data_IF_688847572245
#
_entry.id   IF_688847572245
#
_cell.length_a   1.000
_cell.length_b   1.000
_cell.length_c   1.000
_cell.angle_alpha   90.00
_cell.angle_beta   90.00
_cell.angle_gamma   90.00
#
_symmetry.space_group_name_H-M   'P 1'
#
loop_
_entity.id
_entity.type
_entity.pdbx_description
1 polymer ?
#
# COMPACT_ATOMS: atom_id res chain seq x y z
N UNK A 1 -2.49 51.47 -6.27
CA UNK A 1 -1.25 50.60 -5.40
C UNK A 1 -1.88 49.77 -4.45
N UNK A 2 -2.46 48.99 -4.32
CA UNK A 2 -2.30 47.77 -3.74
C UNK A 2 -1.53 46.93 -3.59
N UNK A 3 -0.64 46.81 -2.52
CA UNK A 3 0.86 46.19 -1.97
C UNK A 3 0.35 44.85 -2.00
N UNK A 4 0.04 43.67 -2.54
CA UNK A 4 -0.26 42.18 -2.62
C UNK A 4 1.15 42.12 -1.16
N UNK A 5 1.10 41.74 -0.30
CA UNK A 5 2.09 41.17 0.80
C UNK A 5 1.66 40.16 0.57
N UNK A 6 2.73 39.35 -0.46
CA UNK A 6 3.05 37.71 0.17
C UNK A 6 3.94 37.39 1.44
N UNK A 7 2.68 37.03 1.63
CA UNK A 7 3.14 36.24 3.27
C UNK A 7 4.07 35.24 2.63
N UNK A 8 5.43 35.92 3.59
CA UNK A 8 6.51 34.99 3.33
C UNK A 8 5.76 33.39 3.92
N UNK A 9 5.71 32.15 3.29
CA UNK A 9 5.45 31.19 3.97
C UNK A 9 6.74 31.05 4.70
N UNK A 10 6.33 30.30 5.99
CA UNK A 10 7.47 29.90 7.11
C UNK A 10 8.18 28.68 6.58
N UNK A 11 9.49 28.31 6.37
CA UNK A 11 10.27 27.59 5.62
C UNK A 11 9.84 25.99 7.15
N UNK A 12 9.15 24.89 6.29
CA UNK A 12 9.19 23.72 7.26
C UNK A 12 10.49 23.44 7.45
N UNK A 13 10.74 23.97 9.17
CA UNK A 13 12.33 23.30 9.89
C UNK A 13 11.79 22.25 10.14
N UNK A 14 13.22 21.55 10.30
CA UNK A 14 13.11 19.94 9.89
C UNK A 14 13.59 20.17 11.29
N UNK A 15 13.15 19.22 12.45
CA UNK A 15 13.53 18.88 13.53
C UNK A 15 14.42 18.07 13.95
N UNK A 16 15.81 18.28 14.75
CA UNK A 16 16.59 17.10 14.69
C UNK A 16 17.26 16.79 13.05
N UNK A 17 17.93 17.28 12.85
CA UNK A 17 18.21 17.47 11.21
C UNK A 17 19.48 16.23 10.82
N UNK A 18 19.87 16.26 12.06
CA UNK A 18 21.14 15.63 12.30
C UNK A 18 20.83 14.07 12.46
N UNK A 19 19.50 13.80 13.13
CA UNK A 19 19.04 12.54 13.52
C UNK A 19 19.41 10.98 12.35
N UNK A 20 20.41 10.35 12.65
CA UNK A 20 20.72 9.21 11.62
C UNK A 20 19.50 8.41 12.01
N UNK A 21 18.98 8.46 10.54
CA UNK A 21 17.70 7.28 10.72
C UNK A 21 18.02 5.65 10.07
N UNK A 22 19.08 5.87 9.25
CA UNK A 22 20.00 4.41 8.78
C UNK A 22 21.69 4.95 8.36
N UNK A 23 21.77 3.55 9.64
CA UNK A 23 23.10 3.88 10.01
C UNK A 23 24.10 3.28 9.20
N UNK A 24 24.16 2.73 8.18
CA UNK A 24 25.06 2.45 7.24
C UNK A 24 25.55 3.35 6.01
N UNK A 25 26.07 4.57 5.94
CA UNK A 25 26.34 5.73 5.27
C UNK A 25 25.87 7.00 6.40
N UNK A 26 25.50 6.45 7.37
CA UNK A 26 25.05 7.75 8.54
C UNK A 26 23.99 9.01 7.74
N UNK A 27 22.65 8.38 7.00
CA UNK A 27 21.98 9.00 6.66
C UNK A 27 20.87 9.81 7.19
N UNK A 28 20.93 10.94 7.66
CA UNK A 28 20.47 11.39 8.38
C UNK A 28 18.33 12.03 8.30
N UNK A 29 18.17 12.08 9.04
CA UNK A 29 16.67 12.99 8.88
C UNK A 29 16.73 14.38 7.85
N UNK A 30 17.62 14.96 8.36
CA UNK A 30 17.76 15.99 6.33
C UNK A 30 18.16 15.13 5.48
N UNK A 31 18.34 14.34 4.91
CA UNK A 31 18.94 13.63 4.17
C UNK A 31 17.44 12.91 4.00
N UNK A 32 16.67 12.35 4.30
CA UNK A 32 15.51 11.64 3.97
C UNK A 32 14.48 12.85 3.81
N UNK A 33 14.66 14.19 3.99
CA UNK A 33 13.62 15.47 3.64
C UNK A 33 14.27 15.96 2.61
N UNK A 34 15.95 15.52 2.08
CA UNK A 34 16.51 16.05 0.78
C UNK A 34 15.77 14.93 -0.08
N UNK A 35 16.00 14.10 0.29
CA UNK A 35 15.83 13.31 -0.87
C UNK A 35 13.70 13.16 -1.33
N UNK A 36 13.67 13.10 -0.51
CA UNK A 36 11.75 13.77 -0.94
C UNK A 36 11.51 14.78 -1.52
N UNK A 37 12.23 15.88 -1.01
CA UNK A 37 11.96 16.89 -2.21
C UNK A 37 12.70 16.97 -3.43
N UNK A 38 13.70 16.04 -3.36
CA UNK A 38 14.70 16.28 -4.96
C UNK A 38 13.52 15.37 -5.66
N UNK A 39 13.07 14.04 -5.11
CA UNK A 39 12.12 13.11 -5.93
C UNK A 39 10.68 14.05 -6.02
N UNK A 40 10.26 14.53 -5.65
CA UNK A 40 9.12 15.02 -5.43
C UNK A 40 7.93 15.58 -7.11
N UNK A 41 8.98 15.92 -7.68
CA UNK A 41 8.47 16.16 -8.87
C UNK A 41 8.01 14.89 -9.73
N UNK A 42 8.53 13.80 -9.22
CA UNK A 42 8.27 12.60 -10.24
C UNK A 42 7.59 11.76 -8.79
N UNK A 43 7.55 11.92 -7.88
CA UNK A 43 6.44 11.00 -6.78
C UNK A 43 5.51 11.54 -6.47
N UNK A 44 5.18 12.77 -6.58
CA UNK A 44 3.80 13.40 -6.16
C UNK A 44 2.51 13.03 -7.22
N UNK A 45 2.80 13.14 -8.39
CA UNK A 45 2.01 12.83 -9.50
C UNK A 45 1.42 11.21 -9.61
N UNK A 46 1.89 10.18 -8.97
CA UNK A 46 1.62 9.09 -8.33
C UNK A 46 0.75 9.27 -6.90
N UNK A 47 1.14 10.00 -6.20
CA UNK A 47 0.43 10.29 -4.83
C UNK A 47 -0.78 10.71 -4.66
N UNK A 48 -1.04 12.15 -5.90
CA UNK A 48 -2.02 12.69 -5.91
C UNK A 48 -3.50 12.08 -5.38
N UNK A 49 -4.25 12.70 -4.67
CA UNK A 49 -5.01 12.38 -3.97
C UNK A 49 -5.55 10.50 -3.55
N UNK A 50 -4.23 10.56 -3.38
CA UNK A 50 -4.62 9.33 -2.13
C UNK A 50 -4.23 9.04 -1.21
N UNK A 51 -5.69 8.76 -0.18
CA UNK A 51 -5.04 8.75 1.31
C UNK A 51 -3.95 7.56 1.06
N UNK A 52 -3.17 7.97 2.35
CA UNK A 52 -1.23 7.43 2.76
C UNK A 52 -1.39 7.04 4.03
N UNK A 53 -1.02 5.74 4.31
CA UNK A 53 -0.47 5.67 5.26
C UNK A 53 1.27 5.58 5.54
N UNK A 54 1.73 6.55 6.52
CA UNK A 54 2.73 6.43 6.55
C UNK A 54 3.45 5.54 7.73
N UNK A 55 4.92 4.83 7.55
CA UNK A 55 5.24 4.05 8.14
C UNK A 55 6.59 4.64 8.86
N UNK A 56 6.62 5.22 10.02
CA UNK A 56 7.45 5.92 10.81
C UNK A 56 8.68 5.35 11.35
N UNK A 57 9.51 5.50 11.46
CA UNK A 57 10.31 5.32 12.12
C UNK A 57 11.23 6.54 12.93
N UNK A 58 10.59 7.01 14.21
CA UNK A 58 11.60 7.92 15.31
C UNK A 58 12.72 7.76 15.38
N UNK A 59 12.93 6.73 15.90
CA UNK A 59 14.39 5.72 16.29
C UNK A 59 15.31 5.31 15.07
N UNK A 60 15.03 4.99 14.17
CA UNK A 60 15.86 4.91 12.54
C UNK A 60 15.01 3.50 12.22
N UNK A 61 16.05 2.88 11.29
CA UNK A 61 15.20 1.91 10.81
C UNK A 61 15.34 0.14 11.52
N UNK A 62 15.95 0.64 12.83
CA UNK A 62 16.36 -0.57 13.82
C UNK A 62 15.84 -0.36 14.81
N UNK A 63 14.91 0.62 15.16
CA UNK A 63 13.85 1.18 16.77
C UNK A 63 12.63 0.76 15.86
N UNK A 64 11.45 0.99 16.94
CA UNK A 64 10.53 0.54 17.46
C UNK A 64 9.86 1.45 16.00
N UNK A 65 8.99 0.67 14.80
CA UNK A 65 8.59 1.28 14.01
C UNK A 65 6.85 1.34 13.76
N UNK A 66 6.36 2.02 13.37
CA UNK A 66 4.49 1.93 13.28
C UNK A 66 3.93 2.70 12.28
N UNK A 67 2.88 2.23 11.71
CA UNK A 67 1.74 2.47 10.72
C UNK A 67 0.88 3.63 11.31
N UNK A 68 1.07 4.93 11.00
CA UNK A 68 0.43 6.33 11.15
C UNK A 68 -0.90 6.06 9.63
N UNK A 69 -2.19 5.67 10.33
CA UNK A 69 -3.30 6.01 9.26
C UNK A 69 -3.93 7.52 10.04
N UNK A 70 -4.63 7.54 10.83
CA UNK A 70 -5.01 8.37 11.26
C UNK A 70 -4.12 10.01 11.28
N UNK A 71 -4.43 10.95 10.90
CA UNK A 71 -3.76 12.16 11.13
C UNK A 71 -3.66 12.73 12.46
N UNK A 72 -2.64 12.88 12.53
CA UNK A 72 -2.49 13.07 14.50
C UNK A 72 -3.12 14.59 14.68
N UNK A 73 -3.06 14.56 15.85
CA UNK A 73 -3.95 15.46 16.17
C UNK A 73 -3.16 17.30 16.18
N UNK A 74 -1.72 17.02 16.33
CA UNK A 74 -1.01 17.98 15.58
C UNK A 74 -0.64 18.32 14.25
N UNK A 75 -1.61 17.60 13.52
CA UNK A 75 -1.31 17.99 12.03
C UNK A 75 -1.35 19.29 11.30
N UNK A 76 -0.98 19.93 10.72
CA UNK A 76 -1.01 21.10 10.23
C UNK A 76 -1.99 21.69 9.74
N UNK A 77 -3.06 22.60 9.69
CA UNK A 77 -4.11 23.15 9.05
C UNK A 77 -4.27 22.71 7.50
N UNK A 78 -2.72 22.98 6.80
CA UNK A 78 -2.41 23.07 5.59
C UNK A 78 -2.66 21.30 5.12
N UNK A 79 -2.13 20.76 5.66
CA UNK A 79 -2.38 19.60 5.57
C UNK A 79 -3.76 18.99 4.90
N UNK A 80 -3.51 18.56 3.95
CA UNK A 80 -5.28 17.98 3.53
C UNK A 80 -5.40 16.82 3.60
N UNK A 81 -6.47 16.28 4.52
CA UNK A 81 -6.80 15.05 5.02
C UNK A 81 -7.78 14.37 4.00
N UNK A 82 -8.35 13.37 4.33
CA UNK A 82 -9.80 12.35 3.60
C UNK A 82 -10.52 11.27 4.60
N UNK A 83 -11.49 11.81 5.00
CA UNK A 83 -12.10 10.40 6.09
C UNK A 83 -12.71 9.02 5.30
N UNK A 84 -11.94 8.32 5.80
CA UNK A 84 -12.26 6.93 4.97
C UNK A 84 -13.00 5.86 6.29
N UNK A 85 -14.10 5.24 6.01
CA UNK A 85 -14.69 4.49 7.09
C UNK A 85 -14.08 3.19 7.42
N UNK A 86 -14.14 3.05 8.92
CA UNK A 86 -13.46 2.08 9.42
C UNK A 86 -14.25 0.58 9.00
N UNK A 87 -14.07 -0.29 8.61
CA UNK A 87 -14.79 -1.44 8.09
C UNK A 87 -15.21 -2.16 9.28
N UNK A 88 -15.08 -2.14 10.62
CA UNK A 88 -15.39 -2.77 11.68
C UNK A 88 -16.42 -1.82 12.39
N UNK A 89 -16.75 -0.50 11.92
CA UNK A 89 -17.68 0.54 12.52
C UNK A 89 -16.48 1.28 13.23
N UNK A 90 -17.07 2.40 13.79
CA UNK A 90 -16.43 3.65 14.85
C UNK A 90 -15.65 4.90 13.56
N UNK A 91 -15.64 5.89 14.46
CA UNK A 91 -14.85 6.88 13.51
C UNK A 91 -14.15 6.90 12.31
N UNK A 92 -14.52 7.64 11.38
CA UNK A 92 -13.85 7.53 10.02
C UNK A 92 -12.32 7.46 10.89
N UNK A 93 -11.09 7.41 9.42
CA UNK A 93 -9.86 7.52 9.48
C UNK A 93 -9.28 8.73 9.29
N UNK A 94 -8.85 9.52 9.00
CA UNK A 94 -8.65 11.02 8.50
C UNK A 94 -6.90 10.57 7.54
N UNK A 95 -7.07 10.22 6.57
CA UNK A 95 -5.84 9.63 6.29
C UNK A 95 -5.40 10.94 5.19
N UNK A 96 -4.01 10.85 5.14
CA UNK A 96 -3.47 12.46 4.65
C UNK A 96 -3.26 12.08 3.58
N UNK A 97 -3.17 12.85 2.54
CA UNK A 97 -3.38 13.21 1.32
C UNK A 97 -1.62 14.25 0.55
N UNK A 98 -1.14 13.56 0.34
CA UNK A 98 0.46 13.90 -0.12
C UNK A 98 0.06 14.79 -1.58
N UNK A 99 -0.43 15.58 -1.90
CA UNK A 99 -0.46 16.26 -3.12
C UNK A 99 0.63 17.61 -2.85
N UNK A 100 1.61 17.72 -2.55
CA UNK A 100 2.90 18.83 -2.63
C UNK A 100 3.84 18.42 -1.97
N UNK A 101 5.10 19.12 -2.52
CA UNK A 101 6.29 18.97 -1.24
C UNK A 101 6.13 19.73 0.19
N UNK A 102 5.75 20.30 0.10
CA UNK A 102 5.08 20.66 1.69
C UNK A 102 5.05 19.58 2.92
N UNK A 103 3.64 19.08 2.22
CA UNK A 103 3.11 18.10 2.71
C UNK A 103 4.18 16.63 3.11
N UNK A 104 4.63 16.14 1.56
CA UNK A 104 5.98 15.61 1.81
C UNK A 104 6.82 15.43 2.71
N UNK A 105 7.09 16.75 2.78
CA UNK A 105 8.88 17.37 3.68
C UNK A 105 8.14 17.35 5.53
N UNK A 106 7.02 17.69 5.45
CA UNK A 106 6.37 17.27 6.50
C UNK A 106 6.18 15.48 7.07
N UNK A 107 5.82 15.22 6.23
CA UNK A 107 5.67 13.86 6.80
C UNK A 107 7.52 13.22 6.85
N UNK A 108 8.10 13.93 6.01
CA UNK A 108 9.75 13.14 6.14
C UNK A 108 10.20 13.54 7.69
N UNK A 109 9.95 15.09 8.29
CA UNK A 109 10.27 15.12 8.95
C UNK A 109 9.41 14.94 10.38
N UNK A 110 8.39 13.85 10.10
CA UNK A 110 8.00 12.92 11.38
C UNK A 110 8.74 11.39 10.99
N UNK A 111 9.72 11.13 10.32
CA UNK A 111 10.57 10.40 9.85
C UNK A 111 10.02 8.72 9.74
N UNK A 112 8.61 9.60 8.73
CA UNK A 112 7.89 8.32 8.03
C UNK A 112 8.52 8.37 6.80
N UNK A 113 9.89 7.23 6.85
CA UNK A 113 9.99 6.36 5.81
C UNK A 113 9.64 6.07 4.74
N UNK A 114 8.69 5.05 4.78
CA UNK A 114 7.73 4.02 4.24
C UNK A 114 6.31 5.13 3.90
N UNK A 115 6.25 5.20 2.61
CA UNK A 115 4.75 5.81 1.92
C UNK A 115 3.96 4.85 1.84
N UNK A 116 2.72 4.49 1.72
CA UNK A 116 2.01 3.86 1.28
C UNK A 116 1.14 4.36 0.82
N UNK A 117 0.50 4.72 -0.14
CA UNK A 117 -0.63 5.06 -1.02
C UNK A 117 -2.27 3.81 -0.75
N UNK A 118 -2.89 3.61 -1.20
CA UNK A 118 -3.84 3.39 -1.65
C UNK A 118 -3.63 3.38 -2.91
N UNK A 119 -4.34 2.11 -3.32
CA UNK A 119 -4.12 2.35 -4.97
C UNK A 119 -5.93 2.98 -5.46
N UNK A 120 -7.08 3.38 -4.78
CA UNK A 120 -8.21 4.44 -5.15
C UNK A 120 -7.53 6.26 -5.13
N UNK A 121 -8.20 7.01 -5.82
CA UNK A 121 -8.31 8.38 -5.48
C UNK A 121 -9.20 8.56 -4.96
N UNK A 122 -9.12 9.87 -4.12
CA UNK A 122 -10.30 10.31 -2.70
C UNK A 122 -10.57 10.62 -4.35
N UNK A 123 -12.44 11.28 -4.63
CA UNK A 123 -13.07 10.58 -3.47
C UNK A 123 -13.62 9.51 -3.50
N UNK A 124 -13.39 8.90 -4.81
CA UNK A 124 -14.07 7.35 -5.66
C UNK A 124 -12.74 6.48 -4.85
N UNK A 125 -13.24 5.84 -3.35
CA UNK A 125 -12.44 4.96 -2.39
C UNK A 125 -12.55 3.53 -3.23
N UNK A 126 -13.95 3.60 -3.46
CA UNK A 126 -14.59 1.99 -4.35
C UNK A 126 -14.01 1.98 -5.73
N UNK A 127 -12.76 2.74 -6.17
CA UNK A 127 -12.43 2.27 -7.61
C UNK A 127 -10.68 2.45 -7.43
N UNK A 128 -10.13 1.31 -7.35
CA UNK A 128 -8.87 1.21 -7.81
C UNK A 128 -8.64 1.88 -9.44
N UNK A 129 -7.24 2.39 -9.36
CA UNK A 129 -6.84 2.79 -10.69
C UNK A 129 -5.89 2.14 -11.37
N UNK A 130 -5.39 1.00 -10.22
CA UNK A 130 -4.59 0.01 -10.79
C UNK A 130 -4.80 -1.46 -10.38
N UNK A 131 -4.52 -2.42 -10.85
CA UNK A 131 -4.18 -3.78 -9.90
C UNK A 131 -2.82 -4.15 -9.16
N UNK A 132 -2.55 -4.73 -8.30
CA UNK A 132 -0.90 -4.75 -8.15
C UNK A 132 -0.94 -6.38 -7.57
N UNK A 133 0.07 -6.91 -8.13
CA UNK A 133 0.61 -8.50 -7.53
C UNK A 133 2.11 -8.11 -6.78
N UNK A 134 2.25 -8.52 -5.65
CA UNK A 134 3.04 -7.99 -5.18
C UNK A 134 3.81 -9.45 -4.51
N UNK A 135 4.76 -9.80 -5.40
CA UNK A 135 5.97 -11.18 -5.29
C UNK A 135 6.57 -11.05 -4.02
N UNK A 136 6.74 -11.51 -3.22
CA UNK A 136 7.52 -12.01 -1.96
C UNK A 136 8.07 -12.59 -2.24
N UNK A 137 8.98 -13.33 -2.00
CA UNK A 137 10.33 -14.35 -1.96
C UNK A 137 10.53 -14.54 -0.61
N UNK A 138 10.03 -16.32 -0.58
CA UNK A 138 9.65 -17.12 0.84
C UNK A 138 11.65 -17.45 0.89
N UNK A 139 11.47 -18.17 2.33
CA UNK A 139 12.96 -18.58 2.39
C UNK A 139 13.32 -19.12 1.38
N UNK A 140 14.67 -19.31 1.46
CA UNK A 140 15.78 -19.90 -0.10
C UNK A 140 15.32 -19.36 -1.30
N UNK A 141 14.63 -18.26 -1.20
CA UNK A 141 14.43 -17.76 -2.77
C UNK A 141 14.97 -15.90 -2.86
N UNK A 142 15.27 -15.43 -3.65
CA UNK A 142 15.52 -13.47 -3.90
C UNK A 142 14.39 -13.06 -4.78
N UNK A 143 15.08 -11.83 -5.31
CA UNK A 143 14.38 -11.07 -5.73
C UNK A 143 14.83 -11.69 -7.26
N UNK A 144 15.38 -12.17 -7.73
CA UNK A 144 15.50 -12.87 -9.13
C UNK A 144 14.53 -14.08 -9.43
N UNK A 145 14.15 -15.14 -8.13
CA UNK A 145 13.18 -15.61 -8.73
C UNK A 145 12.06 -14.44 -8.67
N UNK A 146 11.36 -14.09 -8.16
CA UNK A 146 10.46 -12.97 -7.78
C UNK A 146 10.34 -12.61 -9.55
N UNK A 147 11.30 -11.72 -10.18
CA UNK A 147 11.76 -11.69 -11.14
C UNK A 147 11.10 -12.82 -12.71
N UNK A 148 11.77 -14.07 -11.99
CA UNK A 148 11.15 -15.61 -13.39
C UNK A 148 9.37 -15.10 -13.19
N UNK A 149 9.21 -15.07 -12.04
CA UNK A 149 7.63 -15.52 -11.55
C UNK A 149 6.88 -13.85 -12.42
N UNK A 150 7.54 -12.69 -12.27
CA UNK A 150 6.96 -11.44 -13.30
C UNK A 150 6.99 -11.95 -14.51
N UNK A 151 7.82 -12.60 -15.51
CA UNK A 151 7.80 -12.90 -16.35
C UNK A 151 6.79 -13.76 -16.52
N UNK A 152 6.59 -14.68 -16.10
CA UNK A 152 5.40 -15.22 -16.01
C UNK A 152 3.71 -14.59 -15.96
N UNK A 153 3.82 -13.71 -15.06
CA UNK A 153 2.71 -12.99 -14.59
C UNK A 153 2.77 -12.07 -15.73
N UNK A 154 3.54 -11.27 -16.47
CA UNK A 154 3.70 -11.00 -17.62
C UNK A 154 3.08 -11.74 -18.75
N UNK A 155 3.33 -12.84 -19.21
CA UNK A 155 2.53 -13.63 -20.52
C UNK A 155 1.26 -14.00 -20.48
N UNK A 156 1.09 -14.49 -19.23
CA UNK A 156 -0.40 -14.67 -18.89
C UNK A 156 -1.14 -13.25 -19.26
N UNK A 157 -0.70 -11.75 -18.64
CA UNK A 157 -1.03 -10.81 -18.75
C UNK A 157 -1.52 -10.31 -20.30
N UNK A 158 -0.44 -10.48 -21.13
CA UNK A 158 -0.11 -10.32 -22.33
C UNK A 158 -1.14 -10.85 -23.06
N UNK A 159 -1.64 -12.31 -23.14
CA UNK A 159 -2.76 -13.22 -23.90
C UNK A 159 -4.03 -12.47 -23.23
N UNK A 160 -3.83 -11.97 -21.97
CA UNK A 160 -5.40 -11.10 -22.00
C UNK A 160 -5.28 -9.36 -22.25
N UNK A 161 -4.65 -9.36 -23.30
CA UNK A 161 -3.98 -8.08 -23.89
C UNK A 161 -3.79 -7.40 -22.60
N UNK A 162 -3.36 -7.08 -21.18
CA UNK A 162 -3.24 -6.73 -20.33
C UNK A 162 -1.67 -5.73 -20.38
N UNK A 163 -1.20 -4.47 -20.20
CA UNK A 163 0.43 -4.23 -19.97
C UNK A 163 0.31 -3.72 -18.36
N UNK A 164 1.59 -4.60 -18.19
CA UNK A 164 2.01 -4.52 -17.31
C UNK A 164 3.38 -3.92 -17.07
N UNK A 165 3.30 -3.27 -15.60
CA UNK A 165 4.94 -2.55 -15.69
C UNK A 165 5.64 -2.86 -14.09
N UNK A 166 6.79 -3.09 -13.96
CA UNK A 166 7.70 -4.13 -12.86
C UNK A 166 7.92 -2.94 -12.02
N UNK A 167 7.87 -2.82 -10.73
CA UNK A 167 8.94 -2.07 -10.29
C UNK A 167 9.17 -2.58 -8.69
N UNK A 168 10.67 -2.88 -8.85
CA UNK A 168 11.20 -3.46 -7.47
C UNK A 168 10.45 -2.81 -5.88
N UNK A 169 10.47 -3.26 -5.27
CA UNK A 169 9.77 -3.07 -3.62
C UNK A 169 11.16 -2.52 -2.50
N UNK A 170 12.30 -2.11 -3.34
CA UNK A 170 13.02 -1.95 -2.52
C UNK A 170 13.41 -2.14 -1.38
N UNK A 171 13.16 -3.66 -1.45
CA UNK A 171 13.34 -4.57 0.08
C UNK A 171 13.63 -5.81 -1.02
N UNK A 172 12.99 -7.00 -0.64
CA UNK A 172 13.20 -8.28 -1.23
C UNK A 172 12.06 -8.66 -2.73
N UNK A 173 11.54 -8.12 -2.62
CA UNK A 173 10.72 -8.30 -3.67
C UNK A 173 10.50 -7.35 -4.99
N UNK A 174 9.36 -7.93 -5.88
CA UNK A 174 9.12 -7.06 -7.32
C UNK A 174 7.29 -6.69 -7.03
N UNK A 175 6.97 -5.82 -7.48
CA UNK A 175 5.66 -5.20 -7.57
C UNK A 175 5.19 -5.23 -9.10
N UNK A 176 4.18 -5.78 -9.04
CA UNK A 176 3.86 -5.45 -10.73
C UNK A 176 2.48 -5.00 -10.90
N UNK A 177 2.95 -3.55 -11.56
CA UNK A 177 1.01 -2.59 -11.96
C UNK A 177 0.67 -2.60 -13.07
N UNK A 178 -0.88 -2.97 -12.94
CA UNK A 178 -1.60 -3.18 -13.98
C UNK A 178 -2.55 -1.81 -14.29
N UNK A 179 -2.38 -0.74 -15.10
CA UNK A 179 -3.04 0.27 -14.99
C UNK A 179 -4.39 0.35 -15.36
N UNK A 180 -5.65 0.28 -14.81
CA UNK A 180 -6.91 0.11 -15.25
C UNK A 180 -7.34 1.51 -15.67
N UNK A 181 -7.27 3.06 -14.46
CA UNK A 181 -7.83 4.24 -14.99
C UNK A 181 -9.03 4.09 -15.26
N UNK A 182 -9.93 3.47 -15.11
CA UNK A 182 -11.40 3.24 -15.69
C UNK A 182 -12.56 2.97 -14.22
N UNK A 183 -13.61 2.71 -14.87
CA UNK A 183 -14.38 2.87 -13.84
C UNK A 183 -14.82 1.65 -13.06
N UNK A 184 -13.20 0.43 -13.19
CA UNK A 184 -13.52 -0.72 -11.86
C UNK A 184 -13.67 -0.74 -10.38
N UNK A 185 -14.38 -1.61 -10.32
CA UNK A 185 -14.42 -1.45 -8.22
C UNK A 185 -13.15 -2.36 -8.08
N UNK A 186 -13.17 -2.48 -6.86
CA UNK A 186 -12.61 -3.67 -5.87
C UNK A 186 -12.89 -4.82 -5.67
N UNK A 187 -14.28 -5.28 -5.79
CA UNK A 187 -14.97 -6.16 -5.85
C UNK A 187 -14.70 -7.02 -7.89
N UNK A 188 -14.38 -6.26 -8.47
CA UNK A 188 -13.78 -7.18 -9.86
C UNK A 188 -12.57 -7.26 -10.16
N UNK A 189 -11.55 -6.28 -9.55
CA UNK A 189 -9.89 -6.17 -9.37
C UNK A 189 -9.49 -7.16 -8.98
N UNK A 190 -9.83 -7.43 -7.24
CA UNK A 190 -9.59 -8.83 -6.16
C UNK A 190 -9.72 -10.24 -7.06
N UNK A 191 -10.96 -10.47 -7.23
CA UNK A 191 -11.24 -11.88 -7.69
C UNK A 191 -10.11 -11.78 -9.37
N UNK A 192 -10.31 -11.03 -9.83
CA UNK A 192 -9.55 -11.14 -10.54
C UNK A 192 -7.77 -11.49 -10.48
N UNK A 193 -7.16 -10.65 -9.75
CA UNK A 193 -6.15 -11.06 -9.46
C UNK A 193 -5.73 -12.49 -8.13
N UNK A 194 -6.90 -12.88 -7.63
CA UNK A 194 -6.76 -13.86 -7.40
C UNK A 194 -6.96 -14.81 -8.39
N UNK A 195 -7.46 -14.72 -9.13
CA UNK A 195 -7.82 -15.93 -10.08
C UNK A 195 -6.52 -16.23 -11.10
N UNK A 196 -5.88 -15.30 -11.43
CA UNK A 196 -4.27 -15.22 -12.03
C UNK A 196 -3.95 -15.40 -11.16
N UNK A 197 -3.28 -15.67 -9.47
CA UNK A 197 -1.84 -15.91 -9.06
C UNK A 197 -2.95 -17.22 -8.74
N UNK A 198 -4.19 -18.13 -8.66
CA UNK A 198 -4.20 -19.55 -8.20
C UNK A 198 -3.81 -20.17 -9.48
N UNK A 199 -4.37 -19.71 -10.81
CA UNK A 199 -3.74 -19.96 -12.32
C UNK A 199 -2.57 -20.39 -12.45
N UNK A 200 -1.28 -19.54 -11.66
CA UNK A 200 0.03 -19.91 -11.74
C UNK A 200 0.34 -20.45 -10.68
N UNK A 201 -0.02 -20.61 -9.96
CA UNK A 201 0.37 -21.76 -8.28
C UNK A 201 0.10 -22.67 -9.33
N UNK A 202 -1.38 -23.12 -10.39
CA UNK A 202 -1.32 -24.58 -10.41
C UNK A 202 -0.60 -25.10 -11.50
N UNK A 203 -0.13 -23.88 -12.43
CA UNK A 203 0.82 -23.99 -13.69
C UNK A 203 2.60 -24.57 -12.78
N UNK A 204 2.74 -23.75 -11.96
CA UNK A 204 4.24 -23.45 -11.80
C UNK A 204 4.04 -24.12 -9.92
N UNK A 205 3.58 -25.12 -9.21
CA UNK A 205 3.38 -25.30 -7.86
C UNK A 205 4.61 -25.81 -7.25
N UNK A 206 5.98 -25.46 -8.00
CA UNK A 206 7.23 -25.86 -6.96
C UNK A 206 7.73 -24.49 -7.36
N UNK A 207 6.80 -23.51 -7.79
CA UNK A 207 7.85 -22.34 -8.06
C UNK A 207 6.71 -21.04 -6.96
N UNK A 208 5.91 -21.10 -7.37
CA UNK A 208 4.94 -20.30 -6.87
C UNK A 208 4.03 -20.58 -6.10
N UNK A 209 3.63 -20.21 -4.85
CA UNK A 209 2.53 -20.04 -3.75
C UNK A 209 1.41 -18.76 -3.58
N UNK A 210 0.10 -18.97 -3.68
CA UNK A 210 -0.79 -17.54 -3.61
C UNK A 210 -1.53 -18.37 -2.60
N UNK A 211 -1.43 -18.51 -1.80
CA UNK A 211 -2.06 -18.63 -0.27
C UNK A 211 -1.32 -18.21 0.21
N UNK A 212 -1.83 -17.42 1.65
CA UNK A 212 -1.50 -16.51 2.63
C UNK A 212 -0.73 -17.03 3.61
N UNK A 213 -0.27 -18.73 4.23
CA UNK A 213 0.02 -19.64 4.71
C UNK A 213 1.65 -18.92 4.46
N UNK A 214 2.16 -19.02 5.38
CA UNK A 214 3.87 -18.72 5.57
C UNK A 214 4.81 -19.73 5.29
N UNK A 215 4.09 -20.83 6.12
CA UNK A 215 4.58 -22.19 5.95
C UNK A 215 4.66 -22.56 4.49
N UNK A 216 3.97 -22.58 3.75
CA UNK A 216 3.91 -22.79 2.26
C UNK A 216 4.67 -22.15 1.33
N UNK A 217 5.55 -21.07 2.10
CA UNK A 217 6.28 -20.16 1.42
C UNK A 217 7.76 -20.99 0.94
N UNK A 218 8.29 -21.53 1.42
CA UNK A 218 9.67 -21.94 1.53
C UNK A 218 10.11 -22.17 0.11
N UNK A 219 10.87 -21.87 -0.36
CA UNK A 219 11.54 -22.32 -1.50
C UNK A 219 10.66 -21.67 -3.16
N UNK A 220 9.67 -20.94 -2.49
CA UNK A 220 8.65 -20.41 -3.27
C UNK A 220 8.29 -19.15 -3.35
N UNK A 221 8.10 -18.25 -4.55
CA UNK A 221 7.53 -16.87 -4.83
C UNK A 221 5.87 -17.00 -4.41
N UNK A 222 5.88 -16.00 -3.01
CA UNK A 222 4.48 -15.51 -3.34
C UNK A 222 3.93 -14.71 -3.95
N UNK A 223 2.75 -14.87 -3.94
CA UNK A 223 1.78 -13.46 -5.08
C UNK A 223 0.96 -12.84 -3.87
N UNK A 224 0.97 -12.28 -3.69
CA UNK A 224 0.32 -11.40 -2.91
C UNK A 224 -1.07 -10.81 -3.83
N UNK A 225 -2.07 -11.22 -4.22
CA UNK A 225 -2.93 -10.74 -4.98
C UNK A 225 -3.99 -10.11 -3.88
N UNK A 226 -3.92 -9.79 -2.07
CA UNK A 226 -4.88 -9.38 -1.73
C UNK A 226 -4.60 -7.90 -1.52
N UNK A 227 -3.23 -7.13 -2.09
CA UNK A 227 -3.18 -5.89 -2.15
C UNK A 227 -4.25 -4.96 -2.96
N UNK A 228 -4.90 -6.15 -3.33
CA UNK A 228 -6.31 -5.49 -4.29
C UNK A 228 -7.66 -5.10 -3.33
N UNK A 229 -7.72 -5.14 -2.34
CA UNK A 229 -8.83 -4.58 -1.15
C UNK A 229 -8.19 -3.04 -1.28
N UNK A 230 -10.07 -3.24 -0.43
CA UNK A 230 -10.44 -1.39 -0.29
C UNK A 230 -9.85 -0.92 0.82
N UNK A 231 -8.95 -1.91 1.60
CA UNK A 231 -8.33 -1.37 2.92
C UNK A 231 -6.89 -1.59 3.13
N UNK A 232 -6.23 -1.73 1.76
CA UNK A 232 -4.69 -2.14 1.90
C UNK A 232 -4.33 -1.18 0.63
N UNK A 233 -2.98 -0.97 1.33
CA UNK A 233 -2.15 -0.09 1.00
C UNK A 233 -1.05 -0.76 0.81
N UNK A 234 -0.08 -0.27 -0.37
CA UNK A 234 1.27 -0.73 -0.74
C UNK A 234 2.50 0.33 -0.68
N UNK A 235 3.78 -0.28 -0.75
CA UNK A 235 4.70 0.89 -0.90
C UNK A 235 4.53 1.55 -2.34
N UNK A 236 4.37 3.23 -1.96
CA UNK A 236 4.67 3.90 -3.11
C UNK A 236 5.76 3.60 -3.94
N UNK A 237 5.29 4.44 -5.35
CA UNK A 237 6.72 4.19 -6.18
C UNK A 237 7.36 5.39 -5.37
N UNK A 238 8.78 5.63 -5.57
CA UNK A 238 10.07 6.28 -5.44
C UNK A 238 10.15 6.85 -3.75
N UNK A 239 9.09 5.68 -3.33
CA UNK A 239 9.01 5.75 -1.45
C UNK A 239 10.46 5.28 -0.96
N UNK A 240 11.18 5.51 -0.32
CA UNK A 240 12.33 5.13 0.53
C UNK A 240 11.96 4.11 1.37
N UNK A 241 12.54 2.75 1.34
CA UNK A 241 12.42 1.69 2.27
C UNK A 241 13.81 1.81 3.71
N UNK A 242 12.70 0.77 4.59
CA UNK A 242 13.37 0.70 5.85
C UNK A 242 13.78 -0.66 6.21
N UNK A 243 13.98 -1.51 5.83
CA UNK A 243 14.43 -2.66 5.87
C UNK A 243 15.77 -3.11 5.60
N UNK A 244 16.36 -2.28 5.74
CA UNK A 244 18.17 -2.11 6.12
C UNK A 244 18.88 -1.54 6.46
N UNK A 245 19.89 -1.68 7.00
CA UNK A 245 20.90 -0.34 7.19
C UNK A 245 21.00 0.62 6.63
N UNK A 246 21.10 0.57 5.09
CA UNK A 246 21.07 1.40 3.99
C UNK A 246 19.68 1.86 3.64
N UNK A 247 19.57 2.99 3.45
CA UNK A 247 18.20 3.62 2.21
C UNK A 247 18.07 2.99 1.09
N UNK A 248 17.10 2.56 0.55
CA UNK A 248 16.52 2.05 -0.78
C UNK A 248 15.40 2.22 -0.93
N UNK A 249 15.10 2.35 -2.42
CA UNK A 249 14.17 3.25 -3.38
C UNK A 249 13.26 2.38 -3.70
N UNK A 250 11.65 2.19 -3.81
CA UNK A 250 10.67 1.67 -4.51
C UNK A 250 10.70 2.25 -5.93
N UNK A 251 11.99 1.42 -6.68
CA UNK A 251 11.80 2.37 -8.14
C UNK A 251 11.50 1.23 -9.37
N UNK A 252 10.84 1.77 -10.25
CA UNK A 252 10.16 1.25 -11.40
C UNK A 252 11.44 0.49 -12.05
N UNK A 253 11.56 -0.33 -12.58
CA UNK A 253 12.44 -0.94 -13.72
C UNK A 253 11.78 -1.08 -15.32
N UNK A 254 12.47 -1.62 -15.96
CA UNK A 254 12.13 -2.08 -17.54
C UNK A 254 12.43 -3.46 -17.57
N UNK A 255 11.26 -4.20 -18.55
CA UNK A 255 11.38 -5.55 -18.48
C UNK A 255 12.97 -6.36 -19.14
N UNK A 256 14.10 -5.45 -19.77
CA UNK A 256 15.47 -5.84 -20.53
C UNK A 256 15.97 -5.88 -18.77
N UNK A 257 15.64 -4.50 -17.95
CA UNK A 257 16.64 -4.83 -16.64
C UNK A 257 16.38 -5.92 -15.77
N UNK A 258 15.08 -6.59 -15.73
CA UNK A 258 14.78 -8.02 -14.85
C UNK A 258 15.67 -8.82 -15.91
N UNK A 259 15.62 -8.97 -17.55
CA UNK A 259 16.36 -9.74 -17.97
C UNK A 259 17.74 -10.25 -17.80
N UNK A 260 18.46 -8.97 -17.93
CA UNK A 260 19.73 -8.21 -17.60
C UNK A 260 20.26 -8.98 -16.38
N UNK A 261 19.28 -8.89 -15.29
CA UNK A 261 19.97 -9.67 -13.61
C UNK A 261 19.47 -11.03 -13.47
N UNK A 262 18.35 -11.71 -14.50
CA UNK A 262 18.42 -12.93 -14.86
C UNK A 262 19.93 -13.49 -14.99
N UNK A 263 20.05 -13.19 -15.72
CA UNK A 263 21.37 -13.77 -17.30
C UNK A 263 22.66 -13.65 -16.02
N UNK A 264 22.93 -12.46 -15.97
CA UNK A 264 24.21 -11.83 -14.66
C UNK A 264 23.99 -13.10 -13.72
N UNK A 265 22.61 -13.43 -13.23
CA UNK A 265 22.50 -13.48 -11.57
C UNK A 265 22.82 -13.03 -10.72
N UNK A 266 22.59 -11.77 -10.52
CA UNK A 266 22.75 -10.62 -10.14
C UNK A 266 21.94 -9.48 -9.60
N UNK A 267 21.24 -9.78 -8.09
CA UNK A 267 20.63 -9.15 -7.64
C UNK A 267 20.74 -7.30 -7.24
N UNK A 268 22.14 -7.22 -7.27
CA UNK A 268 22.34 -5.81 -6.74
C UNK A 268 21.92 -4.68 -8.34
N UNK A 269 21.96 -5.39 -9.23
CA UNK A 269 21.36 -4.75 -10.19
C UNK A 269 20.17 -4.24 -10.22
N UNK A 270 19.23 -4.83 -9.59
CA UNK A 270 17.87 -4.57 -8.87
C UNK A 270 17.54 -3.77 -7.77
N UNK A 271 18.78 -3.13 -7.17
CA UNK A 271 18.71 -2.32 -5.93
C UNK A 271 18.81 -0.97 -6.38
N UNK A 272 18.41 0.15 -5.18
CA UNK A 272 18.57 1.31 -6.14
C UNK A 272 18.45 2.29 -4.44
N UNK A 273 20.35 3.09 -3.98
CA UNK A 273 20.03 3.94 -3.52
C UNK A 273 19.42 4.98 -3.58
N UNK A 274 19.33 6.45 -2.40
CA UNK A 274 18.34 7.28 -3.30
C UNK A 274 19.23 8.16 -4.08
N UNK A 275 20.63 8.42 -4.30
CA UNK A 275 21.47 9.48 -5.93
C UNK A 275 20.81 8.53 -6.21
N UNK A 276 21.44 7.05 -6.53
CA UNK A 276 21.58 6.73 -7.95
C UNK A 276 19.51 6.49 -8.52
N UNK A 277 18.59 6.53 -7.74
CA UNK A 277 17.53 6.44 -8.11
C UNK A 277 17.25 8.26 -8.57
N UNK A 278 17.91 9.06 -8.07
CA UNK A 278 17.75 10.32 -8.65
C UNK A 278 18.50 10.45 -10.32
N UNK A 279 19.71 10.19 -10.04
CA UNK A 279 20.69 10.08 -11.35
C UNK A 279 19.69 8.73 -12.40
N UNK A 280 19.06 8.08 -12.00
CA UNK A 280 18.33 7.15 -12.86
C UNK A 280 17.26 7.75 -13.76
N UNK A 281 16.34 8.73 -12.77
CA UNK A 281 15.26 9.62 -13.29
C UNK A 281 15.84 10.57 -14.09
N UNK A 282 17.01 10.92 -14.12
CA UNK A 282 17.45 12.03 -14.87
C UNK A 282 17.82 11.59 -16.39
N UNK A 283 18.20 10.19 -16.64
CA UNK A 283 18.93 9.63 -17.52
C UNK A 283 17.37 8.89 -17.90
N UNK A 284 16.27 8.21 -17.74
CA UNK A 284 15.95 7.60 -18.21
C UNK A 284 14.23 8.15 -17.99
N UNK A 285 13.88 9.14 -17.14
CA UNK A 285 12.18 9.70 -16.72
C UNK A 285 11.79 8.81 -15.93
N UNK A 286 10.30 9.26 -15.85
CA UNK A 286 9.60 8.76 -15.07
C UNK A 286 8.92 7.15 -16.03
N UNK A 287 9.21 5.89 -15.71
CA UNK A 287 8.78 4.33 -16.21
C UNK A 287 7.61 4.61 -16.00
N UNK A 288 7.04 4.68 -14.80
CA UNK A 288 5.86 5.16 -14.34
C UNK A 288 5.06 6.10 -14.77
N UNK A 289 4.62 6.78 -15.21
CA UNK A 289 4.01 7.57 -16.37
C UNK A 289 2.75 6.94 -17.14
N UNK A 290 2.90 5.57 -17.85
CA UNK A 290 2.05 4.67 -18.53
C UNK A 290 0.73 4.77 -17.27
N UNK A 291 1.46 4.08 -16.19
CA UNK A 291 0.39 3.37 -15.09
C UNK A 291 -0.41 4.57 -14.70
N UNK A 292 -0.36 6.00 -15.03
CA UNK A 292 -1.05 7.07 -14.49
C UNK A 292 -2.38 7.18 -15.51
N UNK A 293 -1.75 7.04 -16.58
CA UNK A 293 -2.48 7.26 -17.82
C UNK A 293 -3.34 6.33 -18.59
N UNK A 294 -2.78 5.08 -18.80
CA UNK A 294 -3.10 4.07 -19.46
C UNK A 294 -4.47 3.73 -19.05
N UNK A 295 -5.42 3.62 -20.07
CA UNK A 295 -6.69 3.13 -19.80
C UNK A 295 -7.09 1.80 -20.22
N UNK A 296 -7.12 0.32 -19.76
CA UNK A 296 -7.70 -0.99 -19.95
C UNK A 296 -8.43 -1.67 -19.21
N UNK A 297 -9.13 -2.78 -19.78
CA UNK A 297 -10.56 -2.73 -19.54
C UNK A 297 -10.21 -4.45 -18.93
N UNK A 298 -10.73 -5.03 -17.60
CA UNK A 298 -10.79 -6.73 -17.19
C UNK A 298 -11.52 -7.16 -18.67
N UNK A 299 -10.91 -8.25 -18.67
CA UNK A 299 -12.13 -9.48 -19.28
C UNK A 299 -13.33 -9.53 -18.93
N UNK A 300 -14.60 -9.41 -19.72
CA UNK A 300 -15.90 -9.29 -19.31
C UNK A 300 -16.37 -10.08 -18.33
N UNK A 301 -16.10 -11.30 -17.71
CA UNK A 301 -16.29 -12.02 -16.86
C UNK A 301 -16.04 -11.49 -15.41
N UNK A 302 -14.93 -10.18 -15.29
CA UNK A 302 -14.51 -10.09 -14.07
C UNK A 302 -15.18 -8.32 -14.18
N UNK A 303 -15.21 -7.93 -15.27
CA UNK A 303 -15.80 -6.24 -15.69
C UNK A 303 -17.80 -6.58 -14.93
N UNK A 304 -17.99 -7.19 -14.82
CA UNK A 304 -19.67 -7.79 -14.49
C UNK A 304 -19.68 -7.84 -12.99
N UNK A 305 -18.51 -7.80 -12.28
CA UNK A 305 -18.65 -7.80 -10.80
C UNK A 305 -18.60 -6.33 -10.85
N UNK A 306 -18.51 -5.54 -11.46
CA UNK A 306 -18.35 -4.22 -10.64
C UNK A 306 -19.93 -3.70 -10.94
N UNK A 307 -20.76 -4.09 -11.32
CA UNK A 307 -21.90 -3.57 -11.64
C UNK A 307 -23.30 -4.62 -10.76
N UNK A 308 -22.73 -5.50 -9.70
CA UNK A 308 -23.59 -6.43 -9.21
C UNK A 308 -24.13 -6.27 -7.75
N UNK A 309 -23.40 -5.00 -7.01
CA UNK A 309 -23.74 -5.20 -5.51
C UNK A 309 -24.43 -3.66 -5.25
N UNK A 310 -25.55 -4.34 -4.67
CA UNK A 310 -26.45 -3.10 -3.92
C UNK A 310 -25.20 -2.61 -3.25
N UNK A 311 -25.67 -1.68 -2.71
CA UNK A 311 -24.87 -0.98 -1.19
C UNK A 311 -25.05 -1.99 -0.32
N UNK A 312 -23.72 -2.53 -0.10
CA UNK A 312 -23.90 -3.98 1.22
C UNK A 312 -25.00 -3.19 2.60
N UNK A 313 -26.16 -3.57 2.64
CA UNK A 313 -26.77 -3.32 3.79
C UNK A 313 -25.57 -4.17 4.85
N UNK A 314 -25.22 -3.65 5.70
CA UNK A 314 -24.29 -4.38 6.71
C UNK A 314 -24.40 -5.62 7.21
N UNK A 315 -24.11 -6.78 7.65
CA UNK A 315 -24.47 -7.58 7.71
C UNK A 315 -24.77 -7.85 8.95
N UNK A 316 -25.88 -8.46 9.14
CA UNK A 316 -26.58 -8.34 10.66
C UNK A 316 -25.12 -8.87 11.63
N UNK A 317 -24.29 -7.98 12.01
CA UNK A 317 -22.69 -8.36 13.03
C UNK A 317 -23.14 -9.36 14.06
N UNK A 318 -24.24 -10.03 14.36
CA UNK A 318 -24.64 -10.58 14.94
C UNK A 318 -25.24 -12.04 14.76
N UNK A 319 -25.26 -12.62 13.25
CA UNK A 319 -25.45 -13.80 12.67
C UNK A 319 -24.42 -14.94 12.61
N UNK A 320 -23.40 -14.59 12.68
CA UNK A 320 -22.29 -15.08 12.91
C UNK A 320 -21.66 -15.68 14.20
N UNK A 321 -22.35 -14.26 14.82
CA UNK A 321 -22.24 -14.91 16.32
C UNK A 321 -23.03 -15.83 16.66
N UNK A 322 -24.02 -15.99 16.52
CA UNK A 322 -25.33 -16.16 16.56
C UNK A 322 -25.22 -17.98 16.06
N UNK A 323 -24.55 -18.13 15.65
CA UNK A 323 -24.29 -19.59 14.80
C UNK A 323 -23.53 -20.24 15.36
N UNK A 324 -22.03 -19.50 16.20
CA UNK A 324 -20.94 -20.13 16.87
C UNK A 324 -20.82 -20.33 17.87
N UNK A 325 -22.06 -19.63 18.52
CA UNK A 325 -22.35 -20.04 20.52
C UNK A 325 -23.48 -20.95 20.60
N UNK A 326 -23.18 -21.53 22.07
CA UNK A 326 -24.41 -22.62 22.11
C UNK A 326 -25.00 -21.74 23.62
N UNK A 327 -26.18 -20.60 23.43
CA UNK A 327 -26.67 -19.81 24.09
C UNK A 327 -27.38 -21.00 25.41
N UNK A 328 -27.03 -22.30 25.25
CA UNK A 328 -27.98 -22.79 26.33
C UNK A 328 -26.66 -23.06 27.77
N UNK A 329 -25.19 -23.28 27.31
CA UNK A 329 -23.96 -23.56 27.75
C UNK A 329 -23.49 -22.31 28.60
N UNK A 330 -23.89 -21.04 28.02
CA UNK A 330 -23.38 -19.93 28.52
C UNK A 330 -24.41 -19.01 29.19
N UNK A 331 -23.81 -18.34 30.28
CA UNK A 331 -24.64 -17.34 31.12
C UNK A 331 -24.87 -15.96 30.32
N UNK A 332 -24.35 -15.69 28.91
CA UNK A 332 -24.56 -15.02 28.21
C UNK A 332 -25.63 -14.42 27.52
N UNK A 333 -26.59 -13.28 28.12
CA UNK A 333 -27.59 -12.73 27.16
C UNK A 333 -27.84 -13.14 25.63
N UNK A 334 -28.84 -13.65 25.24
CA UNK A 334 -29.03 -13.82 23.57
C UNK A 334 -28.55 -11.97 23.24
N UNK A 335 -28.08 -11.89 22.10
CA UNK A 335 -28.27 -10.52 21.25
C UNK A 335 -29.55 -10.34 20.41
N UNK A 336 -30.42 -9.34 21.30
CA UNK A 336 -31.51 -9.00 20.42
C UNK A 336 -31.17 -8.11 19.29
N UNK A 337 -31.87 -8.20 18.39
CA UNK A 337 -31.69 -7.03 17.06
C UNK A 337 -32.38 -5.60 17.60
N UNK A 338 -31.94 -4.38 17.72
CA UNK A 338 -32.34 -3.19 18.00
C UNK A 338 -33.64 -2.86 17.15
N UNK A 339 -34.70 -2.91 17.93
CA UNK A 339 -35.93 -2.70 16.94
C UNK A 339 -36.47 -1.31 16.93
N UNK A 340 -36.17 -1.04 15.05
CA UNK A 340 -36.32 0.33 14.97
C UNK A 340 -37.44 1.19 15.40
N UNK A 341 -36.99 1.59 16.31
CA UNK A 341 -37.53 3.12 17.21
C UNK A 341 -37.46 4.31 17.24
N UNK A 342 -38.42 5.07 16.87
CA UNK A 342 -38.24 6.55 16.91
C UNK A 342 -36.97 7.08 18.04
N UNK A 343 -36.42 8.45 17.93
CA UNK A 343 -36.19 9.59 18.36
C UNK A 343 -35.96 9.01 20.49
N UNK A 344 -34.19 9.23 20.34
CA UNK A 344 -34.19 9.68 21.42
C UNK A 344 -33.83 8.46 23.02
N UNK A 345 -32.82 8.04 22.55
CA UNK A 345 -32.19 6.91 23.40
C UNK A 345 -30.66 7.14 23.88
N UNK A 346 -30.79 7.52 25.08
CA UNK A 346 -29.74 7.04 25.62
C UNK A 346 -28.74 5.62 25.42
N UNK A 347 -27.11 6.52 25.01
CA UNK A 347 -26.18 4.80 24.37
C UNK A 347 -25.74 4.49 25.72
N UNK A 348 -26.29 3.01 25.83
CA UNK A 348 -25.76 1.72 26.79
C UNK A 348 -24.34 1.68 25.92
N UNK A 349 -23.29 1.39 27.22
CA UNK A 349 -22.09 0.86 27.13
C UNK A 349 -22.40 -0.35 27.95
N UNK A 350 -21.59 -1.36 27.18
CA UNK A 350 -21.34 -2.80 28.21
C UNK A 350 -20.04 -2.90 27.90
N UNK A 351 -19.26 -2.56 29.47
CA UNK A 351 -18.08 -3.38 29.55
C UNK A 351 -18.01 -4.71 30.01
N UNK A 352 -17.16 -4.99 29.54
CA UNK A 352 -16.81 -6.87 29.24
C UNK A 352 -15.82 -7.23 30.23
N UNK A 353 -15.44 -7.76 31.63
CA UNK A 353 -14.48 -7.58 32.20
C UNK A 353 -13.63 -9.62 31.41
N UNK A 354 -12.67 -9.81 30.89
CA UNK A 354 -12.68 -10.98 31.19
C UNK A 354 -11.55 -11.51 32.38
N UNK A 355 -11.86 -11.97 33.33
CA UNK A 355 -10.76 -13.10 34.03
C UNK A 355 -10.34 -14.09 33.11
N UNK A 356 -9.26 -14.24 33.12
CA UNK A 356 -8.37 -15.44 32.40
C UNK A 356 -8.13 -15.77 33.67
N UNK A 357 -8.10 -17.14 34.00
CA UNK A 357 -8.24 -17.57 35.49
C UNK A 357 -5.95 -18.73 34.69
N UNK A 358 -5.83 -18.74 33.59
CA UNK A 358 -4.68 -18.94 33.74
C UNK A 358 -3.82 -18.44 31.96
N UNK A 359 -2.83 -18.11 32.03
CA UNK A 359 -1.83 -17.54 31.56
C UNK A 359 -1.15 -18.58 30.63
#
# INVERSE_FOLDING_TARGET
>A
MSSLRRTAEKELQISNPDKVLYPAGKFTKADVARYYERIARFLLPHFRNRPVTLKRYPNGVFGEAFYEKDAPGFTPRWVKTFPVPRREGGPDINYILINDVRTLTWAANMAALELHPFLHRVPRIERPTNIVFDLDPGKKTNILQCAEVAFLLRDVLTKLRLKSFPKVSGSKGIQLYIPLNTAMTYDATQPFARAIAEVLEKAHPNKIVADMAKNLRVGKVFIDWSQNADHKTTVGVYSLRAKRARPYVSMPVKWEELTIALKKADVDLLEYEPEEALHRLTRVGDLFVPVLKLKQKLPKEFASLSKERPRRKTPPALVDYRAKRDFARTKEPVPELPRSSAQGSRRRFVVQKHAASHL
#
